data_IF_140877266053
#
_entry.id   IF_140877266053
#
_cell.length_a   1.000
_cell.length_b   1.000
_cell.length_c   1.000
_cell.angle_alpha   90.00
_cell.angle_beta   90.00
_cell.angle_gamma   90.00
#
_symmetry.space_group_name_H-M   'P 1'
#
loop_
_entity.id
_entity.type
_entity.pdbx_description
1 polymer ?
#
# COMPACT_ATOMS: atom_id res chain seq x y z
N UNK A 1 16.03 -66.20 -28.67
CA UNK A 1 17.64 -65.73 -28.66
C UNK A 1 17.35 -63.94 -28.86
N UNK A 2 17.76 -63.33 -28.03
CA UNK A 2 17.94 -61.73 -27.86
C UNK A 2 16.94 -60.61 -29.10
N UNK A 3 15.93 -60.50 -28.00
CA UNK A 3 14.78 -59.22 -28.48
C UNK A 3 15.35 -57.90 -27.30
N UNK A 4 16.14 -56.38 -28.04
CA UNK A 4 15.54 -55.30 -27.59
C UNK A 4 15.03 -54.86 -26.57
N UNK A 5 15.98 -54.34 -25.55
CA UNK A 5 15.57 -52.90 -24.50
C UNK A 5 16.22 -52.70 -23.90
N UNK A 6 17.37 -51.61 -25.11
CA UNK A 6 18.43 -50.35 -24.01
C UNK A 6 18.01 -49.38 -24.43
N UNK A 7 17.09 -48.57 -24.49
CA UNK A 7 16.94 -47.27 -24.52
C UNK A 7 15.74 -46.99 -24.54
N UNK A 8 15.69 -45.86 -23.45
CA UNK A 8 14.98 -44.98 -23.44
C UNK A 8 14.20 -44.35 -21.57
N UNK A 9 15.39 -43.89 -21.25
CA UNK A 9 15.32 -43.31 -19.57
C UNK A 9 16.33 -42.40 -19.37
N UNK A 10 17.24 -41.92 -20.44
CA UNK A 10 18.29 -40.90 -20.89
C UNK A 10 17.99 -39.42 -21.05
N UNK A 11 16.95 -39.06 -21.76
CA UNK A 11 16.33 -38.01 -21.52
C UNK A 11 15.62 -37.34 -20.55
N UNK A 12 14.68 -37.48 -20.22
CA UNK A 12 13.84 -37.09 -19.24
C UNK A 12 14.47 -36.98 -17.63
N UNK A 13 15.53 -37.32 -17.54
CA UNK A 13 16.60 -36.96 -16.21
C UNK A 13 16.78 -35.66 -15.95
N UNK A 14 17.27 -35.38 -17.67
CA UNK A 14 17.91 -34.05 -18.04
C UNK A 14 17.29 -32.50 -18.39
N UNK A 15 15.53 -33.40 -18.51
CA UNK A 15 15.00 -31.87 -18.32
C UNK A 15 14.58 -31.26 -16.75
N UNK A 16 14.16 -32.35 -15.64
CA UNK A 16 14.23 -31.63 -14.47
C UNK A 16 15.29 -31.27 -13.64
N UNK A 17 16.84 -32.06 -14.17
CA UNK A 17 17.83 -30.82 -13.35
C UNK A 17 18.32 -29.51 -13.95
N UNK A 18 17.72 -29.22 -15.35
CA UNK A 18 17.77 -28.13 -15.74
C UNK A 18 16.92 -26.89 -15.10
N UNK A 19 15.66 -27.22 -14.49
CA UNK A 19 14.52 -26.70 -14.05
C UNK A 19 15.15 -26.25 -12.57
N UNK A 20 15.71 -26.59 -11.90
CA UNK A 20 16.32 -26.37 -10.56
C UNK A 20 17.74 -25.52 -10.64
N UNK A 21 18.14 -25.38 -12.01
CA UNK A 21 19.04 -23.81 -11.94
C UNK A 21 18.55 -22.87 -12.33
N UNK A 22 17.33 -23.00 -12.72
CA UNK A 22 16.83 -21.41 -12.27
C UNK A 22 15.73 -21.23 -11.29
N UNK A 23 16.13 -21.93 -9.99
CA UNK A 23 15.37 -21.24 -8.89
C UNK A 23 16.58 -20.24 -7.96
N UNK A 24 17.44 -20.37 -8.11
CA UNK A 24 18.24 -19.32 -8.21
C UNK A 24 17.44 -17.96 -8.57
N UNK A 25 16.75 -17.35 -7.90
CA UNK A 25 15.86 -16.06 -7.79
C UNK A 25 16.94 -14.90 -8.24
N UNK A 26 16.76 -14.94 -9.46
CA UNK A 26 17.68 -13.37 -10.12
C UNK A 26 17.14 -12.66 -8.41
N UNK A 27 18.43 -11.89 -8.25
CA UNK A 27 18.03 -11.04 -7.01
C UNK A 27 18.27 -9.69 -8.02
N UNK A 28 16.44 -9.30 -7.85
CA UNK A 28 16.36 -7.73 -8.19
C UNK A 28 16.75 -6.87 -7.92
N UNK A 29 18.09 -6.59 -8.88
CA UNK A 29 18.55 -5.27 -8.10
C UNK A 29 17.95 -3.93 -7.87
N UNK A 30 17.92 -3.10 -6.82
CA UNK A 30 16.74 -2.31 -6.81
C UNK A 30 17.15 -0.78 -6.07
N UNK A 31 16.98 0.05 -5.99
CA UNK A 31 17.54 1.22 -5.90
C UNK A 31 16.47 1.77 -4.45
N UNK A 32 17.27 1.56 -3.15
CA UNK A 32 16.41 1.97 -2.30
C UNK A 32 17.18 3.68 -1.44
N UNK A 33 15.75 4.07 -1.15
CA UNK A 33 15.23 5.55 0.03
C UNK A 33 15.11 5.06 1.13
N UNK A 34 15.82 5.88 2.28
CA UNK A 34 15.08 5.17 3.40
C UNK A 34 15.03 6.63 4.21
N UNK A 35 13.71 7.34 4.68
CA UNK A 35 13.74 8.27 5.42
C UNK A 35 12.86 7.87 6.79
N UNK A 36 13.38 8.67 7.83
CA UNK A 36 12.92 7.78 9.20
C UNK A 36 12.57 6.25 9.17
N UNK A 37 11.53 5.68 9.33
CA UNK A 37 10.61 4.65 9.93
C UNK A 37 10.46 4.01 8.46
N UNK A 38 10.81 4.49 7.22
CA UNK A 38 10.30 4.27 5.72
C UNK A 38 11.18 4.22 5.14
N UNK A 39 11.42 2.89 4.18
CA UNK A 39 11.91 2.26 3.11
C UNK A 39 10.75 2.16 1.38
N UNK A 40 11.42 2.88 0.90
CA UNK A 40 11.15 2.73 -0.60
C UNK A 40 12.26 1.79 -1.51
N UNK A 41 11.87 0.56 -2.09
CA UNK A 41 12.49 -0.28 -2.85
C UNK A 41 12.17 0.11 -4.46
N UNK A 42 12.89 0.15 -5.45
CA UNK A 42 12.44 0.79 -6.88
C UNK A 42 13.49 -0.09 -7.49
N UNK A 43 12.38 -1.30 -8.01
CA UNK A 43 13.46 -2.06 -9.00
C UNK A 43 13.64 -2.07 -10.46
N UNK A 44 14.91 -1.78 -10.74
CA UNK A 44 15.58 -1.13 -11.72
C UNK A 44 15.01 -2.55 -13.30
N UNK A 45 15.26 -2.99 -12.84
CA UNK A 45 14.10 -4.52 -14.13
C UNK A 45 13.63 -3.69 -14.90
N UNK A 46 11.82 -3.43 -13.72
CA UNK A 46 10.91 -3.57 -13.90
C UNK A 46 10.65 -1.75 -13.72
N UNK A 47 11.00 -0.61 -13.53
CA UNK A 47 10.56 0.39 -12.31
C UNK A 47 9.27 0.26 -12.01
N UNK A 48 8.82 -1.19 -10.94
CA UNK A 48 7.80 -1.18 -10.13
C UNK A 48 8.82 -0.64 -8.77
N UNK A 49 7.66 -0.65 -7.80
CA UNK A 49 8.37 0.21 -6.51
C UNK A 49 7.73 -0.41 -5.29
N UNK A 50 7.98 -0.71 -4.17
CA UNK A 50 7.38 -1.07 -3.36
C UNK A 50 8.10 0.02 -1.88
N UNK A 51 6.78 0.19 -1.24
CA UNK A 51 6.72 1.16 0.46
C UNK A 51 6.40 0.08 1.17
N UNK A 52 7.77 0.20 2.18
CA UNK A 52 7.44 -0.41 3.39
C UNK A 52 7.77 0.49 5.09
N UNK A 53 6.88 -0.10 6.05
CA UNK A 53 7.69 0.85 7.61
C UNK A 53 8.18 -0.41 7.95
N UNK A 54 9.04 0.19 8.77
CA UNK A 54 10.35 -0.40 9.88
C UNK A 54 10.27 -0.40 10.83
N UNK A 55 9.92 -1.76 11.29
CA UNK A 55 9.10 -1.97 12.42
C UNK A 55 10.12 -2.14 13.92
N UNK A 56 11.39 -2.02 13.31
CA UNK A 56 12.79 -2.61 14.69
C UNK A 56 13.78 -2.18 14.32
N UNK A 57 14.30 -0.54 14.74
CA UNK A 57 15.27 -0.29 14.14
C UNK A 57 17.25 -0.79 14.85
N UNK A 58 16.54 -1.19 16.28
CA UNK A 58 17.30 -2.03 16.92
C UNK A 58 18.29 -3.14 16.96
N UNK A 59 17.86 -3.62 15.72
CA UNK A 59 18.08 -5.27 15.26
C UNK A 59 19.78 -4.82 14.17
N UNK A 60 19.48 -3.47 13.38
CA UNK A 60 20.97 -3.19 13.10
C UNK A 60 22.10 -3.33 13.00
N UNK A 61 22.42 -2.86 14.76
CA UNK A 61 23.33 -3.19 15.22
C UNK A 61 24.71 -4.52 15.36
N UNK A 62 24.15 -5.69 14.75
CA UNK A 62 24.35 -6.92 14.93
C UNK A 62 24.34 -7.82 13.91
N UNK A 63 24.14 -7.75 12.87
CA UNK A 63 24.40 -8.45 11.50
C UNK A 63 23.94 -7.55 10.70
N UNK A 64 24.53 -7.30 9.17
CA UNK A 64 24.68 -6.79 8.23
C UNK A 64 22.97 -7.39 7.17
N UNK A 65 23.06 -9.12 7.30
CA UNK A 65 22.19 -9.66 6.79
C UNK A 65 20.93 -9.90 7.84
N UNK A 66 20.60 -9.46 8.61
CA UNK A 66 19.11 -9.48 9.51
C UNK A 66 17.98 -8.27 8.83
N UNK A 67 17.47 -9.44 8.03
CA UNK A 67 16.20 -8.55 7.30
C UNK A 67 15.75 -7.58 8.31
N UNK A 68 15.30 -6.23 7.77
CA UNK A 68 14.64 -5.74 9.06
C UNK A 68 13.24 -5.72 8.88
N UNK A 69 12.56 -6.19 9.98
CA UNK A 69 10.88 -6.30 10.12
C UNK A 69 10.26 -5.14 9.63
N UNK A 70 9.92 -5.74 8.53
CA UNK A 70 9.14 -4.49 7.66
C UNK A 70 7.47 -4.93 6.98
N UNK A 71 6.55 -4.22 7.30
CA UNK A 71 5.07 -4.12 6.82
C UNK A 71 5.39 -3.52 5.76
N UNK A 72 4.84 -4.14 4.49
CA UNK A 72 4.27 -3.41 3.06
C UNK A 72 3.02 -2.49 3.08
N UNK A 73 3.44 -1.48 2.94
CA UNK A 73 2.34 -0.40 2.69
C UNK A 73 1.89 -0.71 1.09
N UNK A 74 2.63 -0.22 0.35
CA UNK A 74 2.37 -0.60 -1.39
C UNK A 74 3.20 -1.58 -1.28
N UNK A 75 2.87 -2.35 -2.13
CA UNK A 75 3.58 -3.76 -2.44
C UNK A 75 3.36 -3.90 -4.45
N UNK A 76 4.21 -3.81 -4.81
CA UNK A 76 4.38 -4.51 -6.21
C UNK A 76 5.69 -4.85 -6.65
N UNK A 77 5.95 -6.16 -6.23
CA UNK A 77 6.62 -7.15 -6.43
C UNK A 77 6.29 -7.90 -7.58
N UNK A 78 4.99 -7.83 -8.00
CA UNK A 78 4.22 -8.52 -8.68
C UNK A 78 4.81 -7.52 -10.26
N UNK A 79 5.64 -6.75 -10.21
CA UNK A 79 6.27 -6.53 -11.76
C UNK A 79 5.44 -5.77 -12.30
N UNK A 80 4.36 -4.31 -12.09
CA UNK A 80 3.29 -3.72 -12.25
C UNK A 80 1.99 -4.24 -12.14
N UNK A 81 1.47 -5.46 -11.70
CA UNK A 81 0.01 -6.08 -11.78
C UNK A 81 -0.76 -5.91 -10.57
N UNK A 82 0.12 -5.59 -9.26
CA UNK A 82 -0.85 -5.38 -8.55
C UNK A 82 -1.55 -3.67 -8.37
N UNK A 83 -0.28 -2.71 -8.52
CA UNK A 83 -0.19 -1.74 -8.42
C UNK A 83 0.18 -0.98 -9.55
N UNK A 84 -0.47 -0.11 -10.34
CA UNK A 84 0.27 0.41 -11.55
C UNK A 84 -0.25 1.87 -12.04
N UNK A 85 0.75 2.87 -12.83
CA UNK A 85 0.00 3.71 -13.37
C UNK A 85 0.11 3.61 -14.79
N UNK A 86 -1.29 4.20 -15.40
CA UNK A 86 -1.51 3.90 -16.89
C UNK A 86 -1.70 5.31 -17.36
N UNK A 87 -1.18 5.43 -18.21
CA UNK A 87 -1.01 6.69 -19.08
C UNK A 87 -2.27 6.76 -20.48
N UNK A 88 -2.96 7.58 -20.59
CA UNK A 88 -3.65 7.36 -21.58
C UNK A 88 -3.52 8.12 -22.92
N UNK A 89 -3.51 7.90 -23.93
CA UNK A 89 -2.72 8.61 -25.33
C UNK A 89 -3.08 8.44 -26.57
N UNK A 90 -4.21 9.22 -27.10
CA UNK A 90 -4.84 8.66 -28.77
C UNK A 90 -5.83 7.58 -28.31
N UNK A 91 -6.67 8.11 -27.45
CA UNK A 91 -7.85 6.76 -27.03
C UNK A 91 -7.05 5.64 -26.13
N UNK A 92 -5.83 4.94 -26.58
CA UNK A 92 -5.47 4.32 -25.97
C UNK A 92 -4.11 4.15 -24.29
N UNK A 93 -4.48 3.03 -23.88
CA UNK A 93 -4.10 3.46 -22.45
C UNK A 93 -2.51 2.10 -22.60
N UNK A 94 -1.71 3.08 -21.66
CA UNK A 94 -0.59 2.36 -21.60
C UNK A 94 -0.28 2.32 -20.42
N UNK A 95 0.37 1.33 -19.82
CA UNK A 95 0.75 0.85 -18.11
C UNK A 95 2.09 1.42 -18.25
N UNK A 96 2.51 2.10 -17.04
CA UNK A 96 3.92 2.36 -16.62
C UNK A 96 4.34 1.29 -15.94
N UNK A 97 4.86 0.63 -17.08
CA UNK A 97 5.68 -1.04 -16.40
C UNK A 97 6.59 -1.47 -17.68
N UNK A 98 7.34 -2.31 -17.02
CA UNK A 98 8.43 -3.40 -18.45
C UNK A 98 7.48 -3.84 -18.93
N UNK A 99 7.31 -3.50 -20.34
CA UNK A 99 6.96 -4.58 -21.34
C UNK A 99 7.75 -5.10 -22.09
N UNK A 100 7.19 -5.97 -23.39
CA UNK A 100 7.83 -6.31 -24.19
C UNK A 100 8.73 -5.58 -25.27
N UNK A 101 9.94 -5.52 -25.51
CA UNK A 101 10.52 -4.37 -26.47
C UNK A 101 10.29 -3.02 -26.02
N UNK A 102 10.48 -2.52 -24.63
CA UNK A 102 10.30 -1.22 -24.13
C UNK A 102 11.38 -1.37 -23.01
N UNK A 103 11.56 0.17 -22.84
CA UNK A 103 13.25 0.43 -21.96
C UNK A 103 12.57 0.54 -20.75
N UNK A 104 13.34 0.67 -19.90
CA UNK A 104 12.54 0.95 -18.43
C UNK A 104 14.36 1.28 -17.68
N UNK A 105 14.42 2.64 -17.14
CA UNK A 105 16.03 3.20 -16.75
C UNK A 105 15.51 3.67 -15.64
N UNK A 106 15.99 3.26 -14.91
CA UNK A 106 15.90 3.66 -12.91
C UNK A 106 17.28 4.42 -12.59
N UNK A 107 17.18 5.51 -12.00
CA UNK A 107 18.43 6.31 -11.54
C UNK A 107 18.21 6.68 -10.38
N UNK A 108 19.20 6.35 -9.59
CA UNK A 108 19.23 7.36 -8.20
C UNK A 108 19.53 8.75 -8.01
N UNK A 109 19.04 9.66 -7.70
CA UNK A 109 19.40 11.01 -7.60
C UNK A 109 19.81 11.89 -6.50
N UNK A 110 19.91 10.97 -5.32
CA UNK A 110 20.43 11.18 -3.67
C UNK A 110 19.64 10.97 -2.90
N UNK A 111 18.43 11.96 -2.93
CA UNK A 111 17.18 12.61 -2.21
C UNK A 111 15.73 11.44 -2.77
N UNK A 112 15.96 11.08 -4.14
CA UNK A 112 14.76 10.88 -5.35
C UNK A 112 15.24 9.56 -5.66
N UNK A 113 14.10 9.13 -6.45
CA UNK A 113 14.57 7.61 -7.54
C UNK A 113 13.78 8.55 -8.59
N UNK A 114 14.87 8.57 -9.94
CA UNK A 114 13.95 9.13 -11.15
C UNK A 114 13.75 7.48 -12.20
N UNK A 115 12.63 7.02 -12.22
CA UNK A 115 12.27 6.19 -13.62
C UNK A 115 11.74 6.79 -14.82
N UNK A 116 12.29 6.50 -15.72
CA UNK A 116 11.81 6.68 -17.14
C UNK A 116 11.28 5.79 -18.03
N UNK A 117 10.23 5.70 -18.53
CA UNK A 117 9.74 4.54 -19.14
C UNK A 117 9.40 5.36 -20.85
N UNK A 118 10.37 4.38 -21.60
CA UNK A 118 10.33 4.67 -23.19
C UNK A 118 9.14 4.27 -23.88
N UNK A 119 8.04 4.52 -23.92
CA UNK A 119 6.88 4.08 -24.05
C UNK A 119 6.24 3.57 -25.69
N UNK A 120 7.25 4.74 -26.51
CA UNK A 120 7.49 4.55 -27.63
C UNK A 120 8.41 5.49 -28.13
N UNK A 121 8.95 6.23 -29.33
CA UNK A 121 9.67 7.12 -30.01
C UNK A 121 9.16 8.52 -29.46
N UNK A 122 7.54 8.57 -29.67
CA UNK A 122 7.37 9.69 -29.54
C UNK A 122 6.80 10.06 -28.20
N UNK A 123 6.93 9.19 -27.31
CA UNK A 123 6.20 9.52 -25.78
C UNK A 123 7.50 8.78 -24.85
N UNK A 124 7.85 10.18 -23.88
CA UNK A 124 8.08 9.86 -22.63
C UNK A 124 8.03 9.74 -21.70
N UNK A 125 8.12 9.09 -20.62
CA UNK A 125 7.54 9.47 -19.04
C UNK A 125 8.47 8.89 -18.06
N UNK A 126 8.47 10.01 -17.44
CA UNK A 126 8.98 10.17 -16.27
C UNK A 126 8.28 9.81 -15.05
N UNK A 127 8.78 9.30 -13.83
CA UNK A 127 8.09 9.47 -12.65
C UNK A 127 9.31 9.73 -11.61
N UNK A 128 9.46 10.85 -10.96
CA UNK A 128 10.38 10.82 -9.40
C UNK A 128 9.55 10.56 -8.35
N UNK A 129 10.16 9.84 -7.16
CA UNK A 129 9.55 9.29 -6.51
C UNK A 129 10.63 9.79 -5.23
N UNK A 130 10.41 10.51 -4.27
CA UNK A 130 10.78 11.09 -3.17
C UNK A 130 10.13 11.18 -1.65
N UNK A 131 10.53 11.33 -0.52
CA UNK A 131 10.28 11.79 0.37
C UNK A 131 10.03 13.29 0.67
N UNK A 132 8.39 13.27 1.25
CA UNK A 132 8.12 14.72 1.46
C UNK A 132 9.19 15.36 3.16
N UNK A 133 9.44 16.42 2.82
CA UNK A 133 9.66 17.18 4.50
C UNK A 133 8.68 17.06 5.39
N UNK A 134 7.90 17.65 5.14
CA UNK A 134 7.00 17.81 5.95
C UNK A 134 5.81 16.46 6.20
N UNK A 135 5.09 16.24 7.41
CA UNK A 135 4.57 15.09 7.55
C UNK A 135 2.90 14.95 7.12
N UNK A 136 2.64 16.02 7.03
CA UNK A 136 1.34 16.20 6.72
C UNK A 136 -0.10 15.87 7.94
N UNK A 137 -0.06 15.82 9.19
CA UNK A 137 -0.38 15.13 10.23
C UNK A 137 -0.33 13.37 9.97
N UNK A 138 0.24 12.83 9.36
CA UNK A 138 0.80 11.42 9.00
C UNK A 138 2.09 10.96 9.68
N UNK A 139 2.51 9.83 10.25
CA UNK A 139 3.27 9.44 11.21
C UNK A 139 4.60 9.28 10.89
N UNK A 140 4.71 9.57 9.27
CA UNK A 140 6.08 10.12 9.01
C UNK A 140 5.86 10.62 7.49
N UNK A 141 6.99 10.89 6.91
CA UNK A 141 6.73 11.26 5.60
C UNK A 141 5.76 11.34 4.58
N UNK A 142 5.32 11.76 3.90
CA UNK A 142 4.40 11.42 2.36
C UNK A 142 6.09 10.34 1.36
N UNK A 143 5.10 9.78 0.82
CA UNK A 143 5.65 9.23 -0.61
C UNK A 143 5.26 10.00 -1.80
N UNK A 144 6.06 11.19 -2.01
CA UNK A 144 5.51 11.77 -3.56
C UNK A 144 5.99 11.21 -4.71
N UNK A 145 5.21 11.11 -5.55
CA UNK A 145 5.23 10.46 -6.81
C UNK A 145 4.71 11.23 -7.97
N UNK A 146 6.20 12.21 -8.12
CA UNK A 146 5.53 13.24 -9.85
C UNK A 146 5.73 12.35 -10.79
N UNK A 147 4.93 12.45 -11.67
CA UNK A 147 5.01 11.37 -13.17
C UNK A 147 4.62 13.09 -14.22
N UNK A 148 5.38 13.02 -14.94
CA UNK A 148 5.91 14.04 -16.53
C UNK A 148 5.36 13.09 -17.40
N UNK A 149 4.80 13.86 -18.05
CA UNK A 149 4.44 12.94 -19.21
C UNK A 149 4.55 13.88 -20.33
N UNK A 150 5.93 13.57 -21.68
CA UNK A 150 6.20 14.67 -22.45
C UNK A 150 5.65 14.44 -23.82
N UNK A 151 5.13 15.16 -24.63
CA UNK A 151 5.19 15.15 -26.02
C UNK A 151 5.54 15.44 -26.91
N UNK A 152 6.56 14.08 -27.32
CA UNK A 152 7.79 14.65 -28.73
C UNK A 152 7.36 14.22 -29.87
N UNK A 153 5.43 14.22 -30.03
CA UNK A 153 5.29 14.70 -31.86
C UNK A 153 5.32 15.63 -32.31
N UNK A 154 4.64 16.10 -33.44
CA UNK A 154 4.52 17.30 -34.00
C UNK A 154 3.36 18.14 -33.55
N UNK A 155 2.49 16.98 -33.18
CA UNK A 155 1.38 18.01 -33.11
C UNK A 155 0.27 17.66 -31.89
N UNK A 156 -0.28 18.70 -31.02
CA UNK A 156 -1.19 18.58 -29.91
C UNK A 156 -1.68 17.30 -29.55
N UNK A 157 -1.76 16.47 -28.80
CA UNK A 157 -2.38 15.67 -28.19
C UNK A 157 -2.82 15.60 -26.61
N UNK A 158 -4.39 14.64 -26.74
CA UNK A 158 -4.86 14.44 -25.37
C UNK A 158 -4.10 13.30 -24.59
N UNK A 159 -3.84 13.46 -23.40
CA UNK A 159 -3.11 13.11 -22.12
C UNK A 159 -4.20 12.94 -21.15
N UNK A 160 -4.22 11.53 -20.69
CA UNK A 160 -4.43 11.70 -19.31
C UNK A 160 -3.67 10.91 -18.24
N UNK A 161 -4.00 10.56 -16.79
CA UNK A 161 -3.34 9.65 -16.18
C UNK A 161 -4.56 9.23 -15.11
N UNK A 162 -3.70 7.80 -14.80
CA UNK A 162 -4.46 7.06 -14.09
C UNK A 162 -3.84 6.26 -12.64
N UNK A 163 -4.06 6.32 -11.84
CA UNK A 163 -3.27 5.04 -10.80
C UNK A 163 -4.23 4.32 -9.96
N UNK A 164 -3.88 2.83 -10.00
CA UNK A 164 -4.61 2.06 -9.75
C UNK A 164 -3.82 1.64 -8.01
N UNK A 165 -4.18 1.21 -7.13
CA UNK A 165 -3.91 0.83 -5.61
C UNK A 165 -4.78 -0.57 -5.25
N UNK A 166 -3.93 -1.29 -5.08
CA UNK A 166 -4.14 -2.72 -3.95
C UNK A 166 -4.43 -2.53 -2.95
N UNK A 167 -5.00 -2.53 -2.12
CA UNK A 167 -5.04 -2.14 -0.70
C UNK A 167 -5.31 -3.33 0.66
N UNK A 168 -4.40 -4.16 0.34
CA UNK A 168 -3.31 -5.75 0.53
C UNK A 168 -3.72 -5.21 2.00
N UNK A 169 -3.35 -4.28 2.53
CA UNK A 169 -3.27 -4.30 4.53
C UNK A 169 -4.65 -4.35 5.01
N UNK A 170 -6.25 -3.89 4.06
CA UNK A 170 -7.37 -3.50 4.59
C UNK A 170 -7.94 -4.68 4.91
N UNK A 171 -7.58 -6.07 3.78
CA UNK A 171 -8.58 -7.27 3.25
C UNK A 171 -9.06 -8.26 4.26
N UNK A 172 -7.87 -7.89 4.85
CA UNK A 172 -7.86 -9.17 6.56
C UNK A 172 -8.95 -8.41 7.53
N UNK A 173 -9.62 -7.34 7.11
CA UNK A 173 -10.78 -7.06 8.18
C UNK A 173 -11.73 -6.94 7.42
N UNK A 174 -12.94 -6.63 8.25
CA UNK A 174 -14.60 -6.57 7.51
C UNK A 174 -14.81 -6.00 7.12
N UNK A 175 -13.77 -4.33 7.55
CA UNK A 175 -13.58 -3.21 7.16
C UNK A 175 -12.84 -3.10 6.25
N UNK A 176 -12.48 -2.94 5.16
CA UNK A 176 -10.79 -3.06 4.49
C UNK A 176 -10.90 -1.40 4.34
N UNK A 177 -11.38 -0.58 4.21
CA UNK A 177 -11.34 0.92 3.68
C UNK A 177 -12.44 2.00 4.79
N UNK A 178 -11.57 3.02 5.40
CA UNK A 178 -12.64 4.33 5.89
C UNK A 178 -11.71 5.46 5.42
N UNK A 179 -12.62 6.71 5.86
CA UNK A 179 -11.55 7.64 5.82
C UNK A 179 -11.91 8.59 7.32
N UNK A 180 -11.46 9.91 7.18
CA UNK A 180 -11.30 10.37 8.13
C UNK A 180 -12.78 11.46 8.78
N UNK A 181 -13.88 10.97 7.41
CA UNK A 181 -15.19 11.48 8.55
C UNK A 181 -16.31 10.05 8.04
N UNK A 182 -15.58 9.09 7.81
CA UNK A 182 -16.89 8.30 7.40
C UNK A 182 -16.06 6.93 7.82
N UNK A 183 -16.47 6.07 9.09
CA UNK A 183 -15.87 4.62 9.72
C UNK A 183 -15.14 3.84 9.07
N UNK A 184 -16.30 3.52 7.83
CA UNK A 184 -16.39 2.20 7.01
C UNK A 184 -16.79 2.43 5.44
N UNK A 185 -15.90 2.41 4.60
CA UNK A 185 -16.57 2.13 3.46
C UNK A 185 -16.81 0.29 2.72
N UNK A 186 -18.22 -0.07 2.80
CA UNK A 186 -18.63 -1.36 2.30
C UNK A 186 -18.45 -2.31 1.34
N UNK A 187 -18.71 -1.02 0.32
CA UNK A 187 -19.05 -1.15 -1.08
C UNK A 187 -18.40 0.44 -1.98
N UNK A 188 -18.41 -1.03 -3.60
CA UNK A 188 -18.69 0.37 -4.24
C UNK A 188 -18.74 0.91 -4.19
N UNK A 189 -17.72 2.62 -4.67
CA UNK A 189 -18.32 3.51 -3.62
C UNK A 189 -17.36 5.28 -5.22
N UNK A 190 -17.84 6.21 -5.68
CA UNK A 190 -17.04 7.24 -5.91
C UNK A 190 -17.13 8.02 -5.47
N UNK A 191 -15.54 8.48 -5.09
CA UNK A 191 -15.39 9.79 -4.67
C UNK A 191 -15.58 11.16 -5.54
N UNK A 192 -15.97 11.88 -5.92
CA UNK A 192 -15.54 13.12 -6.29
C UNK A 192 -14.58 14.02 -5.17
N UNK A 193 -13.25 14.18 -5.50
CA UNK A 193 -12.78 14.84 -4.64
C UNK A 193 -13.15 16.60 -4.56
N UNK A 194 -13.99 17.33 -5.51
CA UNK A 194 -14.35 18.55 -5.47
C UNK A 194 -15.20 18.69 -4.40
N UNK A 195 -16.13 17.72 -4.39
CA UNK A 195 -17.33 17.34 -3.31
C UNK A 195 -17.38 17.01 -2.11
N UNK A 196 -16.06 16.01 -1.79
CA UNK A 196 -15.60 15.07 -0.75
C UNK A 196 -15.54 16.34 0.30
N UNK A 197 -16.29 15.95 1.40
CA UNK A 197 -15.67 16.28 2.46
C UNK A 197 -14.42 15.60 3.77
N UNK A 198 -14.36 14.34 2.64
CA UNK A 198 -13.19 13.62 3.03
C UNK A 198 -11.81 13.99 2.62
N UNK A 199 -10.53 13.97 3.60
CA UNK A 199 -9.15 14.28 3.04
C UNK A 199 -8.30 13.36 2.16
N UNK A 200 -8.67 12.25 3.23
CA UNK A 200 -7.76 10.61 3.22
C UNK A 200 -8.45 9.76 3.04
N UNK A 201 -8.29 8.37 2.64
CA UNK A 201 -9.14 7.20 2.31
C UNK A 201 -8.06 6.24 3.08
N UNK A 202 -8.14 5.50 4.12
CA UNK A 202 -7.49 4.41 5.23
C UNK A 202 -7.28 3.18 4.84
N UNK A 203 -6.25 2.40 4.79
CA UNK A 203 -6.46 0.80 4.45
C UNK A 203 -6.45 0.57 6.02
N UNK A 204 -7.44 -0.19 6.64
CA UNK A 204 -7.87 -0.85 7.66
C UNK A 204 -6.96 -1.41 8.53
N UNK A 205 -6.02 -1.15 9.33
CA UNK A 205 -5.28 -2.06 9.91
C UNK A 205 -4.67 -1.57 11.09
N UNK A 206 -4.38 -2.61 12.43
CA UNK A 206 -4.65 -2.07 13.73
C UNK A 206 -3.41 -1.72 14.01
N UNK A 207 -2.15 -1.61 13.39
CA UNK A 207 -0.89 -1.30 13.93
C UNK A 207 -0.33 -0.09 12.49
N UNK A 208 -0.28 -0.20 10.98
CA UNK A 208 0.00 0.55 10.33
C UNK A 208 -1.02 0.42 9.26
N UNK A 209 -1.52 1.92 8.85
CA UNK A 209 -2.28 2.05 7.94
C UNK A 209 -1.58 3.02 6.50
N UNK A 210 -1.81 2.89 5.39
CA UNK A 210 -1.64 3.43 4.27
C UNK A 210 -2.80 4.33 3.75
N UNK A 211 -2.34 5.60 4.13
CA UNK A 211 -3.11 6.83 3.39
C UNK A 211 -3.20 7.10 2.09
N UNK A 212 -4.03 7.34 1.47
CA UNK A 212 -4.69 7.59 0.29
C UNK A 212 -5.50 9.07 0.39
N UNK A 213 -4.86 10.15 -0.27
CA UNK A 213 -5.31 11.36 0.14
C UNK A 213 -6.35 11.69 -1.33
N UNK A 214 -7.16 12.30 -0.79
CA UNK A 214 -8.56 12.82 -1.92
C UNK A 214 -8.08 13.91 -2.59
N UNK A 215 -7.63 14.91 -0.90
CA UNK A 215 -6.83 15.67 -1.03
C UNK A 215 -5.74 16.60 -0.38
N UNK A 216 -4.44 17.35 -0.54
CA UNK A 216 -3.45 17.25 0.23
C UNK A 216 -3.00 18.27 -0.77
N UNK A 217 -1.50 19.00 0.09
CA UNK A 217 -1.37 20.55 -0.89
C UNK A 217 0.02 20.26 -1.76
N UNK A 218 0.38 19.28 -1.74
CA UNK A 218 1.51 18.46 -2.35
C UNK A 218 1.12 17.71 -3.68
N UNK A 219 -0.15 17.40 -3.66
CA UNK A 219 -0.59 16.91 -4.81
C UNK A 219 -1.33 17.19 -5.94
N UNK A 220 -1.47 16.57 -6.82
CA UNK A 220 -2.54 17.38 -7.83
C UNK A 220 -3.68 16.48 -7.71
N UNK A 221 -4.79 17.10 -7.26
CA UNK A 221 -6.42 17.29 -6.64
C UNK A 221 -6.61 15.98 -7.92
N UNK A 222 -7.31 14.41 -7.62
CA UNK A 222 -7.80 13.86 -9.06
C UNK A 222 -9.10 14.28 -9.12
N UNK A 223 -9.46 13.80 -10.59
CA UNK A 223 -10.96 14.39 -10.66
C UNK A 223 -11.95 13.62 -10.42
N UNK A 224 -11.45 12.07 -10.88
CA UNK A 224 -12.40 11.24 -9.13
C UNK A 224 -11.61 10.12 -8.48
N UNK A 225 -11.94 9.49 -7.98
CA UNK A 225 -11.39 8.43 -7.24
C UNK A 225 -12.70 7.33 -7.21
N UNK A 226 -12.35 6.13 -7.56
CA UNK A 226 -13.00 4.97 -7.79
C UNK A 226 -12.53 4.08 -6.59
N UNK A 227 -13.62 3.42 -6.05
CA UNK A 227 -12.98 2.36 -5.07
C UNK A 227 -14.24 1.31 -5.34
N UNK A 228 -13.17 0.02 -6.24
CA UNK A 228 -14.22 -0.94 -5.98
C UNK A 228 -13.56 -2.38 -5.93
N UNK A 229 -13.93 -3.89 -6.32
CA UNK A 229 -13.52 -4.45 -6.56
C UNK A 229 -12.06 -4.81 -7.45
N UNK A 230 -11.05 -4.95 -6.92
CA UNK A 230 -10.42 -4.94 -7.73
C UNK A 230 -10.03 -5.70 -9.21
N UNK A 231 -10.90 -7.17 -8.98
CA UNK A 231 -11.14 -7.73 -10.41
C UNK A 231 -11.46 -6.70 -11.33
N UNK A 232 -12.52 -6.16 -11.44
CA UNK A 232 -13.56 -4.94 -11.96
C UNK A 232 -12.44 -3.72 -12.07
N UNK A 233 -11.23 -3.31 -11.51
CA UNK A 233 -10.95 -2.38 -11.92
C UNK A 233 -9.39 -2.27 -12.59
N UNK A 234 -9.31 -3.80 -12.54
CA UNK A 234 -8.05 -4.04 -13.71
C UNK A 234 -8.58 -4.53 -15.09
N UNK A 235 -9.34 -3.95 -15.60
CA UNK A 235 -9.66 -4.24 -17.19
C UNK A 235 -9.05 -2.64 -17.65
N UNK A 236 -9.32 -3.12 -19.19
CA UNK A 236 -8.75 -1.99 -20.14
C UNK A 236 -9.65 -0.70 -19.94
N UNK A 237 -10.48 -0.09 -19.16
CA UNK A 237 -11.68 0.59 -19.51
C UNK A 237 -10.61 1.58 -18.73
N UNK A 238 -10.69 2.75 -19.47
CA UNK A 238 -10.17 4.12 -19.06
C UNK A 238 -10.79 4.52 -17.55
N UNK A 239 -12.06 4.50 -17.54
CA UNK A 239 -13.19 5.60 -16.40
C UNK A 239 -13.67 3.70 -16.33
N UNK A 240 -13.92 3.17 -15.21
CA UNK A 240 -14.04 2.31 -14.03
C UNK A 240 -16.09 2.85 -14.32
N UNK A 241 -16.46 1.37 -14.55
CA UNK A 241 -17.74 0.66 -14.22
C UNK A 241 -17.92 0.45 -13.03
N UNK A 242 -18.43 1.33 -12.06
CA UNK A 242 -18.36 0.50 -10.47
C UNK A 242 -20.30 1.27 -10.41
N UNK A 243 -20.45 -0.40 -9.20
CA UNK A 243 -21.94 -0.24 -9.30
C UNK A 243 -22.08 0.42 -8.01
N UNK A 244 -22.40 1.47 -7.46
CA UNK A 244 -22.72 2.10 -6.19
C UNK A 244 -23.41 0.71 -5.44
N UNK A 245 -23.03 0.49 -3.82
CA UNK A 245 -23.10 -0.43 -2.93
C UNK A 245 -23.15 -2.05 -3.68
N UNK A 246 -22.56 -2.31 -4.49
CA UNK A 246 -21.40 -3.57 -5.13
C UNK A 246 -21.02 -3.67 -3.93
N UNK A 247 -21.01 -5.30 -3.31
CA UNK A 247 -19.62 -5.80 -2.81
C UNK A 247 -18.45 -5.22 -2.78
N UNK A 248 -17.08 -5.40 -2.34
CA UNK A 248 -16.40 -5.59 -2.68
C UNK A 248 -15.51 -7.32 -2.86
N UNK A 249 -16.52 -8.28 -2.61
CA UNK A 249 -16.48 -9.83 -2.54
C UNK A 249 -17.12 -10.26 -3.78
N UNK A 250 -16.25 -11.32 -4.68
CA UNK A 250 -17.05 -12.02 -5.54
C UNK A 250 -16.90 -13.37 -5.55
N UNK A 251 -17.02 -14.20 -6.52
CA UNK A 251 -17.49 -15.50 -6.36
C UNK A 251 -15.60 -16.09 -5.51
N UNK A 252 -14.99 -15.07 -6.32
CA UNK A 252 -13.55 -16.09 -5.80
C UNK A 252 -12.67 -15.69 -4.74
N UNK A 253 -13.08 -14.13 -4.29
CA UNK A 253 -12.18 -13.18 -3.84
C UNK A 253 -13.08 -12.38 -2.49
N UNK A 254 -12.46 -12.60 -1.78
CA UNK A 254 -13.38 -11.82 -0.28
C UNK A 254 -12.62 -10.49 -0.05
N UNK A 255 -13.99 -9.54 -0.02
CA UNK A 255 -13.29 -8.12 0.65
C UNK A 255 -11.18 -7.39 -0.24
N UNK A 256 -11.91 -8.14 -1.33
CA UNK A 256 -10.50 -7.57 -2.10
C UNK A 256 -10.80 -6.32 -3.08
N UNK A 257 -10.61 -5.05 -2.02
CA UNK A 257 -10.42 -3.85 -2.59
C UNK A 257 -9.65 -3.11 -3.23
N UNK A 258 -9.61 -1.97 -3.75
CA UNK A 258 -8.73 -1.62 -4.24
C UNK A 258 -9.32 0.16 -5.33
N UNK A 259 -8.23 0.82 -4.64
CA UNK A 259 -8.74 2.69 -5.47
C UNK A 259 -8.03 2.57 -6.92
N UNK A 260 -8.76 3.17 -7.74
CA UNK A 260 -8.33 3.62 -8.95
C UNK A 260 -8.50 5.62 -8.62
N UNK A 261 -7.13 5.86 -8.98
CA UNK A 261 -7.55 7.40 -9.22
C UNK A 261 -7.72 8.07 -10.66
N UNK A 262 -7.93 8.84 -10.99
CA UNK A 262 -8.19 9.57 -12.13
C UNK A 262 -8.02 10.82 -11.97
N UNK A 263 -7.21 11.24 -12.92
CA UNK A 263 -6.76 12.72 -12.80
C UNK A 263 -7.69 13.05 -14.70
N UNK A 264 -7.61 14.58 -14.50
CA UNK A 264 -8.39 15.12 -15.72
C UNK A 264 -7.51 15.06 -17.31
N UNK A 265 -8.33 15.08 -18.07
CA UNK A 265 -7.21 14.79 -19.67
C UNK A 265 -6.84 16.08 -20.23
N UNK A 266 -5.69 16.27 -20.43
CA UNK A 266 -4.92 17.41 -20.81
C UNK A 266 -4.66 17.46 -22.31
N UNK A 267 -5.27 18.31 -23.05
CA UNK A 267 -4.01 18.81 -24.59
C UNK A 267 -2.77 19.05 -24.25
N UNK A 268 -2.11 18.50 -24.43
CA UNK A 268 -0.43 19.09 -24.41
C UNK A 268 0.02 19.46 -25.91
N UNK A 269 1.02 20.40 -26.36
CA UNK A 269 1.54 20.68 -27.41
C UNK A 269 2.82 19.69 -27.30
N UNK A 270 3.43 19.94 -28.87
CA UNK A 270 4.82 19.71 -28.87
C UNK A 270 5.70 20.39 -28.33
N UNK A 271 6.19 19.40 -27.22
CA UNK A 271 7.47 19.47 -26.61
C UNK A 271 7.30 20.65 -25.15
N UNK A 272 5.42 20.35 -24.91
CA UNK A 272 4.82 20.48 -23.61
C UNK A 272 4.83 19.42 -22.75
N UNK A 273 4.87 19.34 -21.30
CA UNK A 273 5.01 18.40 -20.44
C UNK A 273 3.41 18.62 -19.66
N UNK A 274 2.85 17.41 -19.21
CA UNK A 274 1.57 17.37 -18.21
C UNK A 274 1.97 16.68 -17.48
N UNK A 275 2.27 17.13 -15.67
CA UNK A 275 2.94 16.61 -14.96
C UNK A 275 2.02 16.71 -13.70
N UNK A 276 1.79 15.31 -12.93
CA UNK A 276 0.74 14.81 -11.98
C UNK A 276 1.21 14.47 -10.70
N UNK A 277 1.38 14.85 -9.38
CA UNK A 277 1.84 14.32 -8.50
C UNK A 277 0.72 14.04 -7.78
N UNK A 278 1.38 12.31 -7.15
CA UNK A 278 0.21 11.85 -6.27
C UNK A 278 1.36 11.58 -5.12
N UNK A 279 0.25 11.53 -4.08
CA UNK A 279 1.49 11.41 -2.62
C UNK A 279 0.45 10.22 -1.73
N UNK A 280 1.36 9.04 -0.83
CA UNK A 280 0.79 8.25 -0.20
C UNK A 280 1.64 8.64 1.09
N UNK A 281 0.29 8.09 2.00
CA UNK A 281 1.22 8.62 3.21
C UNK A 281 0.56 7.27 4.66
N UNK A 282 1.35 7.52 5.59
CA UNK A 282 1.38 6.37 6.81
C UNK A 282 0.62 6.67 7.64
N UNK A 283 0.14 5.80 8.54
CA UNK A 283 -0.13 6.04 9.99
C UNK A 283 -0.01 4.93 10.78
N UNK A 284 1.01 5.16 11.39
CA UNK A 284 1.30 4.34 12.57
C UNK A 284 0.68 4.32 13.79
N UNK A 285 -0.48 3.57 14.15
CA UNK A 285 -1.10 3.79 15.53
C UNK A 285 -0.71 3.06 16.76
N UNK A 286 0.55 2.91 16.05
CA UNK A 286 2.02 1.68 17.78
C UNK A 286 1.99 3.43 18.08
N UNK A 287 2.93 3.92 17.33
CA UNK A 287 3.68 5.02 17.83
C UNK A 287 2.97 6.20 18.31
N UNK A 288 1.91 6.65 17.70
CA UNK A 288 0.56 6.89 18.75
C UNK A 288 -0.04 6.92 19.67
N UNK A 289 0.15 5.61 19.70
CA UNK A 289 -0.20 5.14 21.34
C UNK A 289 0.86 5.13 22.26
N UNK A 290 1.73 5.51 22.15
CA UNK A 290 3.59 5.50 22.97
C UNK A 290 3.56 6.92 23.37
N UNK A 291 3.12 7.79 22.64
CA UNK A 291 3.60 9.40 22.49
C UNK A 291 2.32 10.04 23.08
N UNK A 292 1.02 9.41 22.89
CA UNK A 292 -0.46 9.72 24.07
C UNK A 292 -0.53 9.13 25.01
N UNK A 293 0.08 8.30 25.47
CA UNK A 293 -0.55 7.46 26.62
C UNK A 293 0.63 8.24 28.22
N UNK A 294 1.18 8.93 28.22
CA UNK A 294 1.27 9.65 29.42
C UNK A 294 1.10 10.39 30.04
N UNK A 295 0.92 11.98 29.29
CA UNK A 295 0.41 13.18 29.19
C UNK A 295 -0.72 13.42 29.44
N UNK A 296 -1.67 13.28 28.12
CA UNK A 296 -3.21 12.77 28.34
C UNK A 296 -3.77 12.10 29.29
N UNK A 297 -3.47 10.41 29.21
CA UNK A 297 -3.62 9.88 30.45
C UNK A 297 -3.83 10.31 31.59
N UNK A 298 -2.51 10.83 32.01
CA UNK A 298 -2.25 11.76 33.52
C UNK A 298 -2.90 12.82 33.18
N UNK A 299 -3.37 13.30 32.58
CA UNK A 299 -4.18 14.46 32.23
C UNK A 299 -6.24 14.14 32.68
N UNK A 300 -6.62 13.12 32.00
CA UNK A 300 -7.29 12.58 31.19
C UNK A 300 -7.84 11.70 33.39
N UNK A 301 -7.00 11.04 33.96
CA UNK A 301 -7.07 10.83 34.78
C UNK A 301 -7.08 11.73 36.30
N UNK A 302 -6.56 12.89 36.19
CA UNK A 302 -6.63 13.94 37.04
C UNK A 302 -8.21 14.76 37.13
N UNK A 303 -9.02 14.12 35.73
CA UNK A 303 -10.62 14.60 35.85
C UNK A 303 -11.61 14.00 36.09
N UNK A 304 -10.99 12.50 36.37
CA UNK A 304 -12.18 11.59 36.90
C UNK A 304 -12.23 11.27 38.27
N UNK A 305 -13.54 10.90 38.38
CA UNK A 305 -13.99 10.90 39.64
C UNK A 305 -13.36 9.82 40.38
N UNK A 306 -13.35 9.29 42.26
CA UNK A 306 -11.97 8.42 42.49
C UNK A 306 -13.56 6.69 42.06
N UNK A 307 -14.61 6.81 41.50
CA UNK A 307 -14.96 5.33 41.10
C UNK A 307 -14.65 5.12 39.50
N UNK A 308 -14.76 6.58 38.55
CA UNK A 308 -14.43 6.29 37.41
C UNK A 308 -12.76 5.66 36.75
N UNK A 309 -11.52 6.34 38.00
CA UNK A 309 -10.48 5.98 38.05
C UNK A 309 -10.22 4.66 38.34
N UNK A 310 -10.86 4.34 39.82
CA UNK A 310 -10.74 2.35 39.66
C UNK A 310 -11.13 1.67 38.86
N UNK A 311 -12.48 1.94 37.56
CA UNK A 311 -12.88 1.22 37.08
C UNK A 311 -12.01 1.69 35.70
N UNK A 312 -11.26 2.70 35.79
CA UNK A 312 -9.92 2.65 34.35
C UNK A 312 -8.94 2.01 35.10
N UNK A 313 -8.09 1.80 36.03
CA UNK A 313 -6.99 1.02 36.68
C UNK A 313 -7.21 -0.69 36.59
N UNK A 314 -8.95 -0.81 36.85
CA UNK A 314 -9.11 -1.97 36.54
C UNK A 314 -8.85 -2.83 35.17
N UNK A 315 -9.71 -1.86 34.17
CA UNK A 315 -8.95 -2.39 33.35
C UNK A 315 -7.68 -1.78 32.53
N UNK A 316 -6.93 -1.27 32.63
CA UNK A 316 -5.69 -1.80 33.06
C UNK A 316 -5.06 -2.91 33.31
N UNK A 317 -5.42 -2.99 34.50
CA UNK A 317 -4.82 -4.15 35.11
C UNK A 317 -5.34 -5.78 34.14
N UNK A 318 -6.28 -5.92 33.63
CA UNK A 318 -7.19 -6.81 32.63
C UNK A 318 -6.11 -6.46 31.19
N UNK A 319 -5.84 -5.74 30.80
CA UNK A 319 -4.94 -4.98 29.53
C UNK A 319 -3.45 -5.22 29.90
N UNK A 320 -2.97 -5.43 30.99
CA UNK A 320 -1.62 -6.02 31.64
C UNK A 320 -1.68 -7.65 31.07
N UNK A 321 -2.59 -7.73 32.02
CA UNK A 321 -2.63 -9.69 32.28
C UNK A 321 -2.98 -10.08 30.76
N UNK A 322 -3.93 -9.47 29.54
CA UNK A 322 -3.48 -10.03 28.69
C UNK A 322 -2.71 -9.59 27.69
N UNK A 323 -1.55 -8.80 27.73
CA UNK A 323 -0.45 -9.06 27.22
C UNK A 323 0.53 -9.52 27.64
N UNK A 324 0.40 -10.50 28.85
CA UNK A 324 1.49 -11.24 29.40
C UNK A 324 1.00 -12.87 28.93
N UNK A 325 -0.25 -13.01 28.68
CA UNK A 325 -1.24 -14.06 28.15
C UNK A 325 -0.61 -13.98 26.36
N UNK A 326 -0.53 -12.70 25.54
CA UNK A 326 -0.33 -13.09 24.39
C UNK A 326 1.58 -13.09 24.27
N UNK A 327 2.01 -12.77 24.92
CA UNK A 327 3.82 -13.06 25.27
C UNK A 327 4.01 -14.56 25.88
N UNK A 328 3.30 -15.37 26.54
CA UNK A 328 3.35 -16.38 27.44
C UNK A 328 2.20 -16.98 26.95
N UNK A 329 1.33 -17.61 25.11
CA UNK A 329 0.13 -18.20 25.36
C UNK A 329 0.09 -19.81 25.55
N UNK A 330 1.62 -20.34 25.87
CA UNK A 330 1.96 -21.69 26.16
C UNK A 330 1.29 -22.11 27.28
N UNK A 331 1.37 -21.40 28.11
CA UNK A 331 1.36 -21.28 30.07
C UNK A 331 -0.46 -21.27 30.38
N UNK A 332 -1.08 -20.63 29.29
CA UNK A 332 -2.61 -20.01 30.04
C UNK A 332 -3.50 -21.03 28.91
N UNK A 333 -4.89 -22.26 29.75
CA UNK A 333 -5.74 -22.85 29.21
C UNK A 333 -6.84 -21.98 28.63
N UNK A 334 -7.30 -23.30 27.49
CA UNK A 334 -8.46 -21.95 27.37
C UNK A 334 -9.55 -21.29 27.81
N UNK A 335 -9.47 -22.17 29.24
CA UNK A 335 -10.66 -21.68 29.96
C UNK A 335 -10.29 -20.48 30.92
N UNK A 336 -8.79 -20.31 31.28
CA UNK A 336 -7.96 -19.01 31.46
C UNK A 336 -9.12 -17.89 30.31
N UNK A 337 -8.01 -18.31 29.13
CA UNK A 337 -8.53 -17.26 28.17
C UNK A 337 -9.76 -16.70 27.85
N UNK A 338 -10.62 -17.69 28.12
CA UNK A 338 -12.53 -17.24 28.40
C UNK A 338 -12.86 -16.52 29.08
N UNK A 339 -12.06 -17.16 30.60
CA UNK A 339 -12.78 -16.19 32.06
C UNK A 339 -11.63 -14.51 31.85
N UNK A 340 -11.11 -14.37 31.16
CA UNK A 340 -10.10 -13.14 31.25
C UNK A 340 -10.76 -12.54 30.41
N UNK A 341 -11.55 -12.65 28.93
CA UNK A 341 -12.43 -12.29 27.58
C UNK A 341 -14.04 -12.01 28.48
N UNK A 342 -14.38 -12.40 29.20
CA UNK A 342 -15.48 -12.27 30.16
C UNK A 342 -15.35 -11.31 30.72
N UNK A 343 -13.83 -11.18 31.87
CA UNK A 343 -13.73 -9.67 32.76
C UNK A 343 -13.74 -8.91 31.60
N UNK A 344 -12.99 -8.62 30.69
CA UNK A 344 -12.76 -7.57 29.93
C UNK A 344 -14.17 -7.20 29.24
N UNK A 345 -15.07 -8.00 28.64
CA UNK A 345 -16.04 -7.31 27.65
C UNK A 345 -16.81 -7.12 29.63
N UNK A 346 -17.09 -7.40 30.32
CA UNK A 346 -17.61 -7.19 31.81
C UNK A 346 -17.26 -5.99 31.95
N UNK A 347 -16.32 -5.45 31.90
CA UNK A 347 -15.31 -4.10 32.41
C UNK A 347 -15.08 -2.99 31.40
N UNK A 348 -15.42 -3.24 30.28
CA UNK A 348 -15.79 -2.96 29.38
C UNK A 348 -17.23 -1.82 28.81
N UNK A 349 -18.32 -2.94 29.38
CA UNK A 349 -19.40 -2.50 29.83
C UNK A 349 -20.16 -1.90 30.90
N UNK A 350 -19.44 -1.88 32.08
CA UNK A 350 -19.61 -0.76 32.73
C UNK A 350 -19.15 0.46 32.41
N UNK A 351 -17.79 1.16 31.93
CA UNK A 351 -17.73 1.90 30.90
C UNK A 351 -18.62 2.19 30.20
N UNK A 352 -19.68 2.15 29.59
CA UNK A 352 -20.32 2.30 28.87
C UNK A 352 -21.79 3.09 29.42
N UNK A 353 -22.21 2.73 30.59
CA UNK A 353 -23.19 3.20 31.56
C UNK A 353 -22.72 4.46 32.35
#
# INVERSE_FOLDING_TARGET
MLNSKKLFYAPVLFICLSLNAFAGGIKEEAVVLTSNNLKLEVYESTGSFCLYKILDNKIADKKPESKYKSIALYDDRAMGSTNYYTMRFNDRAYKLRKGFGKTVTVENLGDAVSIRFDISENFTVRQILSFTENYYDTSAPLLKITTTITNNTEEPVPVALKALFDTILGEQRRVSLYTDTQNAIFSETRINPVQAKDTYIVSANPSVACLFFIKNAEQTTPEDIYIENREYLQTDRWVPRYIVGRSFSTKNYTNDSAITMLWSEKEINPEESYTVTNVIGVNDFLQVNEELSQEVVEQHLETLTVEERKNYDHVLELIEELNKVQENSEDYTDENLLDLIERIEAAMKELQE
#
